data_IF_794571688870
#
_entry.id   IF_794571688870
#
_cell.length_a   1.000
_cell.length_b   1.000
_cell.length_c   1.000
_cell.angle_alpha   90.00
_cell.angle_beta   90.00
_cell.angle_gamma   90.00
#
_symmetry.space_group_name_H-M   'P 1'
#
loop_
_entity.id
_entity.type
_entity.pdbx_description
1 polymer ?
#
# COMPACT_ATOMS: atom_id res chain seq x y z
N UNK A 1 -10.44 27.90 -22.01
CA UNK A 1 -10.95 26.41 -21.42
C UNK A 1 -11.56 26.73 -20.21
N UNK A 2 -11.35 28.01 -19.22
CA UNK A 2 -12.02 27.49 -18.02
C UNK A 2 -13.73 27.76 -17.95
N UNK A 3 -14.63 28.14 -18.86
CA UNK A 3 -16.08 27.98 -19.19
C UNK A 3 -16.59 26.36 -19.46
N UNK A 4 -15.85 25.74 -19.89
CA UNK A 4 -16.05 24.34 -20.05
C UNK A 4 -16.29 23.58 -19.16
N UNK A 5 -14.74 23.93 -18.36
CA UNK A 5 -14.33 23.11 -17.31
C UNK A 5 -14.72 23.31 -16.11
N UNK A 6 -15.81 24.67 -15.78
CA UNK A 6 -16.77 25.15 -14.87
C UNK A 6 -17.84 24.08 -14.71
N UNK A 7 -18.68 24.09 -15.98
CA UNK A 7 -19.91 23.55 -16.42
C UNK A 7 -20.11 22.06 -16.83
N UNK A 8 -18.95 21.72 -16.55
CA UNK A 8 -18.66 20.62 -16.46
C UNK A 8 -18.05 19.94 -14.92
N UNK A 9 -17.50 20.48 -14.40
CA UNK A 9 -17.77 20.46 -13.07
C UNK A 9 -19.29 20.32 -11.86
N UNK A 10 -19.83 21.57 -12.53
CA UNK A 10 -20.82 22.08 -11.41
C UNK A 10 -22.01 20.60 -12.49
N UNK A 11 -21.67 19.96 -13.48
CA UNK A 11 -22.46 19.12 -14.09
C UNK A 11 -22.41 17.55 -13.56
N UNK A 12 -20.79 17.66 -12.73
CA UNK A 12 -20.70 16.09 -12.31
C UNK A 12 -21.00 16.42 -10.85
N UNK A 13 -20.75 17.40 -10.58
CA UNK A 13 -21.30 17.39 -9.04
C UNK A 13 -23.05 17.27 -8.81
N UNK A 14 -23.53 17.62 -9.71
CA UNK A 14 -24.89 17.55 -9.55
C UNK A 14 -25.57 16.17 -10.32
N UNK A 15 -24.97 15.51 -10.77
CA UNK A 15 -25.05 14.64 -11.07
C UNK A 15 -24.49 12.98 -10.32
N UNK A 16 -23.19 13.33 -9.47
CA UNK A 16 -22.63 12.96 -8.50
C UNK A 16 -24.06 13.28 -7.37
N UNK A 17 -24.37 14.02 -6.97
CA UNK A 17 -25.38 14.18 -5.60
C UNK A 17 -26.43 13.17 -6.26
N UNK A 18 -27.22 13.24 -7.06
CA UNK A 18 -28.49 12.87 -7.56
C UNK A 18 -28.38 10.87 -7.75
N UNK A 19 -27.33 10.86 -8.42
CA UNK A 19 -26.60 9.52 -7.66
C UNK A 19 -26.64 9.00 -6.36
N UNK A 20 -25.85 9.70 -5.39
CA UNK A 20 -25.38 9.29 -4.08
C UNK A 20 -26.82 9.28 -3.15
N UNK A 21 -28.29 10.18 -3.96
CA UNK A 21 -29.00 10.62 -2.89
C UNK A 21 -29.70 9.03 -2.16
N UNK A 22 -29.88 8.02 -3.69
CA UNK A 22 -30.25 6.93 -3.37
C UNK A 22 -29.53 6.12 -2.39
N UNK A 23 -30.21 5.21 -1.30
CA UNK A 23 -29.42 4.08 -0.53
C UNK A 23 -28.85 3.19 -0.92
N UNK A 24 -29.56 2.92 -1.94
CA UNK A 24 -28.56 1.62 -2.80
C UNK A 24 -27.34 1.49 -3.73
N UNK A 25 -27.84 3.01 -4.05
CA UNK A 25 -26.60 3.50 -4.94
C UNK A 25 -24.95 3.74 -4.35
N UNK A 26 -25.62 4.20 -2.93
CA UNK A 26 -24.25 4.20 -2.02
C UNK A 26 -23.70 2.94 -1.34
N UNK A 27 -24.83 2.49 -1.62
CA UNK A 27 -24.37 0.87 -1.17
C UNK A 27 -23.55 -0.14 -1.71
N UNK A 28 -24.03 0.12 -3.04
CA UNK A 28 -23.24 -0.23 -4.14
C UNK A 28 -22.16 0.32 -4.91
N UNK A 29 -21.77 1.64 -4.50
CA UNK A 29 -20.61 2.50 -4.23
C UNK A 29 -19.35 1.70 -3.26
N UNK A 30 -20.03 1.44 -1.74
CA UNK A 30 -19.29 1.09 -1.11
C UNK A 30 -18.67 -0.31 -0.93
N UNK A 31 -19.61 -1.27 -1.76
CA UNK A 31 -19.15 -2.27 -1.64
C UNK A 31 -17.89 -2.78 -2.91
N UNK A 32 -17.87 -1.89 -3.93
CA UNK A 32 -17.11 -1.91 -5.00
C UNK A 32 -15.90 -0.98 -4.49
N UNK A 33 -15.92 0.14 -3.64
CA UNK A 33 -15.07 0.93 -2.89
C UNK A 33 -14.26 -0.27 -1.93
N UNK A 34 -14.95 -1.32 -1.13
CA UNK A 34 -14.36 -2.11 -0.15
C UNK A 34 -13.68 -3.49 -1.51
N UNK A 35 -14.13 -3.31 -2.06
CA UNK A 35 -13.57 -4.77 -2.59
C UNK A 35 -12.45 -4.45 -3.33
N UNK A 36 -12.48 -2.98 -3.97
CA UNK A 36 -10.90 -2.14 -4.54
C UNK A 36 -9.74 -2.26 -3.48
N UNK A 37 -10.03 -1.52 -2.12
CA UNK A 37 -9.39 -1.16 -1.20
C UNK A 37 -8.97 -2.69 -0.85
N UNK A 38 -9.75 -3.74 -0.95
CA UNK A 38 -9.54 -4.80 -0.17
C UNK A 38 -8.51 -5.95 -1.19
N UNK A 39 -8.71 -5.41 -2.31
CA UNK A 39 -7.73 -6.38 -3.33
C UNK A 39 -6.33 -5.26 -3.19
N UNK A 40 -5.96 -4.16 -3.03
CA UNK A 40 -4.68 -3.45 -2.70
C UNK A 40 -4.02 -3.54 -1.55
N UNK A 41 -4.77 -3.82 -0.46
CA UNK A 41 -4.59 -4.12 1.27
C UNK A 41 -4.39 -5.84 0.75
N UNK A 42 -4.86 -6.44 0.32
CA UNK A 42 -4.42 -7.94 0.38
C UNK A 42 -3.41 -8.00 -0.70
N UNK A 43 -2.59 -6.97 -1.96
CA UNK A 43 -1.28 -7.30 -2.33
C UNK A 43 -0.29 -7.27 -1.13
N UNK A 44 0.52 -8.11 -0.82
CA UNK A 44 1.26 -8.59 0.37
C UNK A 44 2.41 -7.38 0.36
N UNK A 45 2.73 -6.02 1.09
CA UNK A 45 3.38 -5.47 0.89
C UNK A 45 5.36 -6.14 1.33
N UNK A 46 4.82 -7.08 2.21
CA UNK A 46 5.44 -7.84 2.87
C UNK A 46 6.28 -8.92 2.02
N UNK A 47 5.28 -9.23 0.81
CA UNK A 47 6.19 -9.97 0.07
C UNK A 47 7.01 -9.50 -1.00
N UNK A 48 6.93 -8.12 -0.89
CA UNK A 48 7.74 -7.56 -2.24
C UNK A 48 9.15 -7.27 -1.87
N UNK A 49 9.95 -7.98 -2.99
CA UNK A 49 11.35 -8.10 -2.62
C UNK A 49 12.00 -9.44 -1.85
N UNK A 50 10.83 -10.10 -1.61
CA UNK A 50 11.17 -11.51 -1.03
C UNK A 50 11.42 -12.55 -2.34
N UNK A 51 12.88 -13.12 -2.46
CA UNK A 51 13.02 -14.21 -2.99
C UNK A 51 11.75 -15.48 -3.35
N UNK A 52 11.01 -15.77 -4.24
CA UNK A 52 10.02 -16.57 -4.22
C UNK A 52 10.30 -18.05 -3.72
N UNK A 53 11.83 -18.71 -4.02
CA UNK A 53 12.42 -19.26 -4.03
C UNK A 53 13.09 -19.54 -2.10
N UNK A 54 12.95 -20.85 -2.14
CA UNK A 54 13.32 -20.90 -0.53
C UNK A 54 14.89 -20.61 0.12
N UNK A 55 15.65 -20.88 -0.80
CA UNK A 55 17.00 -21.19 -0.84
C UNK A 55 17.84 -19.21 -0.90
N UNK A 56 17.11 -18.70 -2.05
CA UNK A 56 17.34 -17.42 -2.15
C UNK A 56 17.12 -16.64 -0.57
N UNK A 57 15.73 -17.03 -0.12
CA UNK A 57 15.63 -16.13 0.82
C UNK A 57 16.02 -16.49 2.28
N UNK A 58 16.62 -17.82 2.09
CA UNK A 58 17.44 -17.74 3.37
C UNK A 58 18.75 -17.76 3.24
N UNK A 59 19.40 -17.16 2.02
CA UNK A 59 20.47 -16.57 1.83
C UNK A 59 20.68 -15.06 1.81
N UNK A 60 19.37 -14.91 1.85
CA UNK A 60 19.20 -12.93 1.97
C UNK A 60 19.27 -12.72 3.58
N UNK A 61 18.30 -13.80 3.93
CA UNK A 61 18.04 -13.60 5.76
C UNK A 61 19.74 -13.96 6.48
N UNK A 62 20.56 -14.53 5.99
CA UNK A 62 21.82 -14.57 6.37
C UNK A 62 22.82 -13.78 6.53
N UNK A 63 22.58 -13.11 5.38
CA UNK A 63 23.48 -11.81 5.04
C UNK A 63 22.83 -10.82 6.29
N UNK A 64 21.51 -10.23 5.94
CA UNK A 64 21.07 -9.78 6.98
C UNK A 64 21.40 -9.34 8.36
N UNK A 65 21.40 -10.90 9.44
CA UNK A 65 21.66 -11.31 9.64
C UNK A 65 23.15 -11.52 10.62
N UNK A 66 24.25 -11.77 9.62
CA UNK A 66 25.72 -11.23 9.45
C UNK A 66 26.05 -9.78 10.00
N UNK A 67 25.54 -8.92 8.63
CA UNK A 67 25.55 -8.01 9.20
C UNK A 67 25.13 -7.16 10.10
N UNK A 68 23.91 -7.55 11.05
CA UNK A 68 23.86 -6.74 12.41
C UNK A 68 25.02 -7.93 13.46
N UNK A 69 25.52 -8.50 13.62
CA UNK A 69 26.28 -9.45 14.38
C UNK A 69 27.85 -8.92 14.54
N UNK A 70 28.13 -8.26 13.04
CA UNK A 70 29.24 -7.96 12.58
C UNK A 70 29.30 -6.18 13.46
N UNK A 71 28.20 -5.71 13.09
CA UNK A 71 28.15 -3.84 14.28
C UNK A 71 28.07 -4.34 15.39
N UNK A 72 27.48 -5.28 16.32
CA UNK A 72 27.08 -4.97 17.49
C UNK A 72 28.68 -6.29 17.88
N UNK A 73 29.32 -6.86 17.31
CA UNK A 73 30.35 -7.11 17.54
C UNK A 73 31.16 -5.37 17.83
N UNK A 74 31.17 -4.93 16.60
CA UNK A 74 32.54 -3.99 16.75
C UNK A 74 32.13 -2.69 18.01
N UNK A 75 30.71 -2.92 18.28
CA UNK A 75 30.24 -1.80 18.85
C UNK A 75 30.35 -2.46 21.05
N UNK A 76 30.15 -3.60 20.72
CA UNK A 76 30.96 -4.04 22.28
C UNK A 76 32.21 -4.25 22.17
N UNK A 77 33.06 -4.60 21.07
CA UNK A 77 34.38 -4.02 21.83
C UNK A 77 35.29 -2.60 21.85
N UNK A 78 34.46 -1.77 21.78
CA UNK A 78 34.45 -0.51 21.57
C UNK A 78 33.96 0.14 22.89
N UNK A 79 32.85 -0.50 23.32
CA UNK A 79 32.76 -0.46 24.71
C UNK A 79 33.10 -1.42 26.28
N UNK A 80 34.32 -2.31 25.61
CA UNK A 80 34.70 -3.01 26.52
C UNK A 80 36.51 -2.44 26.91
N UNK A 81 36.73 -1.43 26.15
CA UNK A 81 38.08 -0.75 26.17
C UNK A 81 37.52 0.57 26.69
#
# INVERSE_FOLDING_TARGET
MGKLSKVLGVAGVAAGATYLSKSENREKLKKQLNKGLNMINKTDVKSWGKPSDVEDAEMVSEGAMTSVQYYNKLQGKSQGE
#
